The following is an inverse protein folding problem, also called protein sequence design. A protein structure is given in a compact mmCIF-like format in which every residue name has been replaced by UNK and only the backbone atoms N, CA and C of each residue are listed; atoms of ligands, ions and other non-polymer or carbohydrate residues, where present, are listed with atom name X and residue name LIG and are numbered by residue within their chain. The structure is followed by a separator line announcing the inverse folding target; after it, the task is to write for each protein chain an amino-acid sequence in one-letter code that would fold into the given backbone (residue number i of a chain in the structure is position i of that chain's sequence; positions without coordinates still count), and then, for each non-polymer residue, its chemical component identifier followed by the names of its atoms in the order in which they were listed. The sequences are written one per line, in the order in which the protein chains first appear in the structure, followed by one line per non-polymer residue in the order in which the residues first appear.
data_IF_564131015121
#
_entry.id   IF_564131015121
#
_cell.length_a   1.000
_cell.length_b   1.000
_cell.length_c   1.000
_cell.angle_alpha   90.00
_cell.angle_beta   90.00
_cell.angle_gamma   90.00
#
_symmetry.space_group_name_H-M   'P 1'
#
loop_
_entity.id
_entity.type
_entity.pdbx_description
1 polymer ?
#
# COMPACT_ATOMS: atom_id res chain seq x y z
N UNK A 1 19.61 -15.89 -8.41
CA UNK A 1 19.24 -16.97 -7.61
C UNK A 1 20.33 -16.33 -6.21
N UNK A 2 20.48 -16.46 -5.22
CA UNK A 2 21.13 -15.98 -4.10
C UNK A 2 20.30 -17.11 -3.18
N UNK A 3 21.84 -18.09 -2.97
CA UNK A 3 21.19 -19.16 -1.59
C UNK A 3 20.21 -19.94 -1.49
N UNK A 4 19.91 -20.21 -2.84
CA UNK A 4 18.65 -20.91 -3.49
C UNK A 4 17.45 -20.57 -2.90
N UNK A 5 17.65 -19.17 -3.33
CA UNK A 5 16.13 -18.39 -3.05
C UNK A 5 16.37 -17.49 -4.12
N UNK A 6 14.82 -17.01 -4.52
CA UNK A 6 14.87 -16.22 -5.61
C UNK A 6 14.30 -15.10 -5.01
N UNK A 7 15.63 -14.03 -5.69
CA UNK A 7 15.47 -12.50 -4.71
C UNK A 7 15.20 -11.79 -5.99
N UNK A 8 14.09 -10.99 -6.10
CA UNK A 8 13.54 -9.83 -6.79
C UNK A 8 13.77 -8.59 -5.76
N UNK A 9 14.04 -7.45 -6.95
CA UNK A 9 14.20 -5.77 -6.48
C UNK A 9 13.83 -5.06 -7.27
N UNK A 10 13.33 -3.95 -6.52
CA UNK A 10 12.94 -2.40 -6.93
C UNK A 10 13.71 -1.80 -6.52
N UNK A 11 14.63 -0.50 -7.08
CA UNK A 11 15.21 0.89 -6.57
C UNK A 11 14.14 1.98 -6.89
N UNK A 12 14.31 2.63 -5.65
CA UNK A 12 13.97 3.82 -6.09
C UNK A 12 14.40 4.93 -4.84
N UNK A 13 14.64 6.01 -5.72
CA UNK A 13 16.03 7.05 -5.12
C UNK A 13 16.70 6.46 -3.84
N UNK A 14 16.99 6.55 -3.06
CA UNK A 14 17.79 5.56 -1.68
C UNK A 14 16.79 4.66 -1.29
N UNK A 15 16.24 3.82 -1.51
CA UNK A 15 15.27 3.24 -1.27
C UNK A 15 15.21 1.78 -1.80
N UNK A 16 15.33 0.23 -1.16
CA UNK A 16 15.46 -0.69 -2.17
C UNK A 16 14.40 -1.65 -1.22
N UNK A 17 13.69 -1.97 -2.60
CA UNK A 17 12.44 -2.96 -2.20
C UNK A 17 13.10 -4.66 -2.40
N UNK A 18 13.09 -5.22 -1.70
CA UNK A 18 13.02 -7.26 -1.72
C UNK A 18 11.76 -7.84 -1.51
N UNK A 19 12.00 -8.58 -2.42
CA UNK A 19 10.98 -9.91 -2.05
C UNK A 19 11.60 -10.82 -2.22
N UNK A 20 11.84 -12.19 -1.45
CA UNK A 20 12.62 -13.30 -1.22
C UNK A 20 11.43 -14.83 -1.35
N UNK A 21 11.53 -15.19 -2.31
CA UNK A 21 11.15 -16.77 -2.19
C UNK A 21 12.29 -18.03 -2.56
N UNK A 22 11.59 -19.24 -2.00
CA UNK A 22 12.27 -20.48 -2.39
C UNK A 22 12.27 -20.87 -3.99
N UNK A 23 13.74 -21.58 -4.20
CA UNK A 23 14.22 -21.67 -5.11
C UNK A 23 13.03 -22.64 -6.65
N UNK A 24 11.86 -22.61 -5.60
CA UNK A 24 10.86 -23.83 -6.59
C UNK A 24 9.91 -22.57 -6.70
N UNK A 25 9.64 -21.48 -6.52
CA UNK A 25 8.56 -20.60 -6.11
C UNK A 25 8.35 -20.06 -7.60
N UNK A 26 6.96 -19.76 -8.08
CA UNK A 26 6.74 -19.07 -9.07
C UNK A 26 6.96 -17.26 -8.76
N UNK A 27 7.91 -17.15 -9.88
CA UNK A 27 8.55 -15.90 -10.11
C UNK A 27 7.54 -14.53 -10.30
N UNK A 28 6.82 -14.80 -10.80
CA UNK A 28 5.78 -13.29 -11.60
C UNK A 28 4.93 -13.46 -9.86
N UNK A 29 4.59 -14.84 -9.65
CA UNK A 29 3.89 -14.34 -8.33
C UNK A 29 4.62 -13.44 -7.37
N UNK A 30 5.54 -13.69 -7.02
CA UNK A 30 6.75 -13.01 -6.23
C UNK A 30 7.20 -11.18 -7.25
N UNK A 31 7.05 -11.38 -8.17
CA UNK A 31 7.06 -10.04 -8.66
C UNK A 31 6.20 -9.01 -8.36
N UNK A 32 4.57 -9.64 -8.25
CA UNK A 32 3.23 -9.47 -8.39
C UNK A 32 3.66 -9.04 -6.61
N UNK A 33 3.86 -9.72 -5.50
CA UNK A 33 3.98 -9.03 -4.35
C UNK A 33 5.00 -7.73 -4.44
N UNK A 34 6.17 -8.01 -4.79
CA UNK A 34 6.53 -6.70 -5.15
C UNK A 34 6.09 -5.57 -5.69
N UNK A 35 5.57 -5.57 -6.32
CA UNK A 35 4.91 -4.63 -6.82
C UNK A 35 3.77 -4.04 -6.13
N UNK A 36 2.65 -4.96 -5.84
CA UNK A 36 2.27 -4.80 -5.10
C UNK A 36 2.73 -3.85 -3.76
N UNK A 37 3.70 -4.23 -3.22
CA UNK A 37 4.39 -3.63 -2.39
C UNK A 37 4.84 -2.64 -1.98
N UNK A 38 6.00 -2.28 -3.63
CA UNK A 38 5.94 -1.13 -3.57
C UNK A 38 5.29 0.16 -4.14
N UNK A 39 4.07 -0.23 -5.18
CA UNK A 39 2.42 0.32 -5.26
C UNK A 39 2.15 0.66 -3.76
N UNK A 40 1.76 0.13 -2.99
CA UNK A 40 0.57 0.63 -1.26
C UNK A 40 1.80 1.35 -1.17
N UNK A 41 2.80 1.26 -0.69
CA UNK A 41 3.84 1.92 -0.04
C UNK A 41 4.08 3.40 -0.34
N UNK A 42 3.75 3.54 -2.22
CA UNK A 42 3.70 4.58 -2.79
C UNK A 42 2.47 5.54 -2.38
N UNK A 43 1.49 4.40 -2.25
CA UNK A 43 0.06 5.41 -2.15
C UNK A 43 0.24 5.49 -0.75
N UNK A 44 1.08 5.30 0.31
CA UNK A 44 0.52 5.45 1.67
C UNK A 44 1.94 7.01 1.92
N UNK A 45 2.49 6.69 0.96
CA UNK A 45 3.69 8.00 1.27
C UNK A 45 3.35 9.40 0.36
N UNK A 46 2.22 8.99 -0.49
CA UNK A 46 1.42 9.78 -1.24
C UNK A 46 2.17 10.41 -2.38
N UNK A 47 3.43 9.23 -2.99
CA UNK A 47 4.34 9.19 -3.93
C UNK A 47 5.98 9.75 -3.59
N UNK A 48 5.89 9.68 -2.29
CA UNK A 48 7.56 10.54 -1.98
C UNK A 48 8.15 9.02 -1.37
N UNK A 49 8.23 8.31 -2.37
CA UNK A 49 9.16 6.98 -1.61
C UNK A 49 10.64 7.23 -1.85
N UNK A 50 11.16 7.97 -0.50
CA UNK A 50 12.63 8.26 0.37
C UNK A 50 12.62 8.09 1.12
N UNK A 51 13.98 7.50 1.58
CA UNK A 51 14.77 7.12 2.62
C UNK A 51 14.15 7.55 3.95
N UNK A 52 13.88 8.74 3.99
CA UNK A 52 13.50 10.12 5.01
C UNK A 52 12.16 9.36 5.04
N UNK A 53 11.42 9.71 4.76
CA UNK A 53 9.81 9.75 4.40
C UNK A 53 9.22 8.62 4.76
N UNK A 54 10.10 7.09 4.32
CA UNK A 54 9.87 5.68 4.85
C UNK A 54 10.13 5.51 6.26
N UNK A 55 11.35 6.28 6.59
CA UNK A 55 11.54 5.95 8.37
C UNK A 55 10.69 6.62 9.28
N UNK A 56 10.15 7.87 8.43
CA UNK A 56 9.23 8.63 9.27
C UNK A 56 7.78 7.93 9.35
N UNK A 57 7.71 7.61 8.88
CA UNK A 57 5.97 6.62 8.78
C UNK A 57 6.63 5.06 7.87
N UNK A 58 7.32 4.54 9.15
CA UNK A 58 7.48 2.98 9.28
C UNK A 58 7.09 2.13 9.69
N UNK A 59 5.94 2.29 10.51
CA UNK A 59 4.85 1.98 10.98
C UNK A 59 3.44 1.70 9.88
N UNK A 60 3.55 2.73 8.54
CA UNK A 60 2.59 1.89 7.89
C UNK A 60 3.18 0.94 6.86
N UNK A 61 4.60 1.27 6.75
CA UNK A 61 4.92 -0.14 5.76
C UNK A 61 5.17 -1.20 6.36
N UNK A 62 5.11 -1.26 7.74
CA UNK A 62 4.80 -2.82 8.71
C UNK A 62 3.77 -3.14 8.24
N UNK A 63 2.26 -2.57 8.81
CA UNK A 63 1.10 -2.77 8.46
C UNK A 63 1.14 -3.28 7.01
N UNK A 64 1.45 -2.28 5.92
CA UNK A 64 1.30 -2.54 4.60
C UNK A 64 1.95 -4.28 4.51
N UNK A 65 3.26 -4.78 5.09
CA UNK A 65 3.47 -6.07 4.77
C UNK A 65 2.81 -6.95 5.10
N UNK A 66 2.18 -6.61 6.39
CA UNK A 66 0.98 -7.77 7.17
C UNK A 66 0.13 -7.85 6.31
N UNK A 67 -0.49 -6.88 5.62
CA UNK A 67 -1.86 -7.13 4.61
C UNK A 67 -1.35 -7.77 3.42
N UNK A 68 -0.22 -7.52 3.13
CA UNK A 68 0.30 -8.49 2.01
C UNK A 68 0.62 -10.20 1.89
N UNK A 69 1.41 -10.45 3.48
CA UNK A 69 1.25 -12.17 3.53
C UNK A 69 1.21 -11.93 5.15
N UNK A 70 0.87 -13.03 5.77
CA UNK A 70 0.84 -13.87 6.93
C UNK A 70 1.84 -15.10 6.49
N UNK A 71 2.59 -15.15 7.41
CA UNK A 71 3.36 -16.56 7.27
C UNK A 71 3.83 -17.10 6.53
N UNK A 72 3.77 -16.31 5.26
CA UNK A 72 4.72 -16.79 3.64
C UNK A 72 3.15 -17.22 2.59
N UNK A 73 1.80 -16.85 3.30
CA UNK A 73 1.18 -17.01 2.44
C UNK A 73 0.56 -15.56 2.44
N UNK A 74 0.75 -15.33 0.78
CA UNK A 74 -0.02 -14.43 0.13
C UNK A 74 -1.48 -13.65 0.38
N UNK A 75 -1.91 -12.67 1.00
CA UNK A 75 -2.84 -12.75 1.64
C UNK A 75 -3.83 -11.13 0.00
N UNK A 76 -3.13 -10.69 0.05
CA UNK A 76 -3.72 -9.23 -1.20
C UNK A 76 -2.66 -8.55 -1.54
N UNK A 77 -2.56 -8.67 -3.11
CA UNK A 77 -1.81 -8.09 -4.01
C UNK A 77 -2.75 -6.62 -4.92
N UNK A 78 -3.58 -6.50 -4.58
CA UNK A 78 -4.28 -5.00 -5.00
C UNK A 78 -4.07 -3.99 -4.15
N UNK A 79 -2.97 -2.74 -4.68
CA UNK A 79 -2.14 -2.16 -3.70
C UNK A 79 -3.32 -0.92 -3.08
N UNK A 80 -4.15 -0.74 -3.89
CA UNK A 80 -5.32 -0.14 -3.20
C UNK A 80 -6.36 -0.54 -2.13
N UNK A 81 -6.30 -1.86 -2.57
CA UNK A 81 -6.93 -2.49 -1.29
C UNK A 81 -6.08 -2.50 0.08
N UNK A 82 -4.69 -2.52 -0.09
CA UNK A 82 -3.61 -2.75 0.74
C UNK A 82 -3.71 -1.53 1.35
N UNK A 83 -3.31 -0.76 0.79
CA UNK A 83 -3.09 0.90 1.99
C UNK A 83 -4.54 1.11 2.15
N UNK A 84 -5.78 0.83 1.87
CA UNK A 84 -6.98 1.25 1.83
C UNK A 84 -7.12 0.58 3.75
N UNK A 85 -6.30 -0.66 3.72
CA UNK A 85 -6.76 -1.55 4.93
C UNK A 85 -5.77 -1.16 6.04
N UNK A 86 -4.40 -0.39 5.43
CA UNK A 86 -3.54 0.22 6.28
C UNK A 86 -3.92 1.56 6.90
N UNK A 87 -4.42 2.27 6.26
CA UNK A 87 -4.99 3.66 6.49
C UNK A 87 -6.56 3.63 7.50
N UNK A 88 -7.29 2.71 7.33
CA UNK A 88 -7.99 2.01 8.12
C UNK A 88 -7.72 2.07 9.84
N UNK A 89 -6.52 1.00 9.65
CA UNK A 89 -6.15 0.61 10.94
C UNK A 89 -5.04 2.25 11.31
N UNK A 90 -4.65 2.78 11.05
CA UNK A 90 -3.81 3.82 11.30
C UNK A 90 -4.52 5.29 11.64
N UNK A 91 -5.86 4.89 11.95
CA UNK A 91 -6.89 5.95 11.96
C UNK A 91 -6.62 6.66 13.60
N UNK A 92 -5.90 5.82 14.29
CA UNK A 92 -5.36 5.99 15.50
C UNK A 92 -4.17 7.40 15.98
N UNK A 93 -3.35 7.59 14.91
CA UNK A 93 -2.47 8.61 14.63
C UNK A 93 -2.41 9.32 14.16
N UNK A 94 -2.88 11.12 13.98
CA UNK A 94 -1.89 12.04 13.97
C UNK A 94 -2.53 13.13 13.01
N UNK A 95 -3.28 12.77 12.02
CA UNK A 95 -3.69 13.99 10.81
C UNK A 95 -5.16 13.40 10.98
N UNK A 96 -6.58 14.07 10.47
CA UNK A 96 -7.96 13.75 10.55
C UNK A 96 -8.17 12.93 9.62
N UNK A 97 -8.48 11.53 9.26
CA UNK A 97 -9.43 11.27 7.61
C UNK A 97 -10.81 12.06 8.16
N UNK A 98 -10.92 12.71 8.84
CA UNK A 98 -12.52 13.70 7.97
C UNK A 98 -12.09 14.65 7.24
N UNK A 99 -11.13 15.09 6.87
CA UNK A 99 -10.62 15.81 5.45
C UNK A 99 -11.27 15.12 4.46
N UNK A 100 -10.52 13.67 4.12
CA UNK A 100 -10.88 12.97 3.33
C UNK A 100 -12.20 12.63 2.36
N UNK A 101 -12.80 12.26 4.12
CA UNK A 101 -14.28 11.88 4.43
C UNK A 101 -15.20 12.56 3.76
N UNK A 102 -14.97 13.56 4.66
CA UNK A 102 -15.95 14.97 4.25
C UNK A 102 -15.93 15.27 2.57
N UNK A 103 -14.35 15.62 2.11
CA UNK A 103 -14.46 15.80 0.55
C UNK A 103 -14.98 14.99 -0.13
N UNK A 104 -15.17 13.58 0.03
CA UNK A 104 -16.22 12.61 -0.44
C UNK A 104 -17.30 12.54 -0.16
N UNK A 105 -17.79 12.67 1.06
CA UNK A 105 -19.20 13.14 1.64
C UNK A 105 -19.84 13.84 0.79
N UNK A 106 -19.17 15.38 0.95
CA UNK A 106 -19.68 16.32 -0.09
C UNK A 106 -19.63 16.26 -1.33
N UNK A 107 -18.92 15.33 -2.20
CA UNK A 107 -19.01 15.00 -3.26
C UNK A 107 -20.17 14.33 -3.57
N UNK A 108 -20.44 13.12 -3.16
CA UNK A 108 -21.71 12.68 -2.96
C UNK A 108 -22.78 13.30 -2.14
N UNK A 109 -22.51 13.99 -1.87
CA UNK A 109 -24.13 14.82 -1.14
C UNK A 109 -24.25 16.27 -2.32
N UNK A 110 -23.18 16.33 -2.97
CA UNK A 110 -23.65 17.40 -4.17
C UNK A 110 -23.99 16.70 -5.33
N UNK A 111 -23.84 15.66 -5.66
CA UNK A 111 -24.03 14.95 -6.29
C UNK A 111 -25.70 14.22 -6.35
N UNK A 112 -25.77 14.36 -5.12
CA UNK A 112 -27.65 13.62 -4.24
C UNK A 112 -28.61 15.39 -4.54
N UNK A 113 -28.20 16.05 -4.37
CA UNK A 113 -28.25 17.58 -4.61
C UNK A 113 -28.71 17.90 -5.91
N UNK A 114 -27.85 18.22 -6.19
CA UNK A 114 -27.59 17.94 -8.42
C UNK A 114 -29.04 17.18 -8.80
N UNK A 115 -28.87 15.87 -7.96
CA UNK A 115 -30.31 14.98 -8.98
C UNK A 115 -31.65 15.42 -8.23
N UNK A 116 -31.63 15.81 -7.15
CA UNK A 116 -32.35 16.48 -6.48
C UNK A 116 -33.54 17.77 -6.82
N UNK A 117 -32.24 18.40 -7.27
CA UNK A 117 -33.04 19.49 -8.14
C UNK A 117 -33.63 19.73 -9.41
N UNK A 118 -32.89 18.38 -10.17
CA UNK A 118 -33.09 18.23 -11.63
C UNK A 118 -34.38 17.41 -11.64
N UNK A 119 -35.34 17.52 -10.90
CA UNK A 119 -36.38 16.66 -11.01
C UNK A 119 -37.70 17.96 -10.50
#
# INVERSE_FOLDING_TARGET
MFENNIVLYKFVQDLHFFVTGGDYENELILATVLQAFFDSVGLLLRGNVDKKEALENLDLILLCIDEIVDGGIILETDPNVIAGKVASNSIDSGAPLSEQTLSQALATAREHLARSLLK
#
